data_IF_948085921898
#
_entry.id   IF_948085921898
#
_cell.length_a   1.000
_cell.length_b   1.000
_cell.length_c   1.000
_cell.angle_alpha   90.00
_cell.angle_beta   90.00
_cell.angle_gamma   90.00
#
_symmetry.space_group_name_H-M   'P 1'
#
loop_
_entity.id
_entity.type
_entity.pdbx_description
1 polymer ?
#
# COMPACT_ATOMS: atom_id res chain seq x y z
N UNK A 1 -1.80 3.52 -32.03
CA UNK A 1 -0.36 4.68 -32.84
C UNK A 1 -0.48 3.94 -33.69
N UNK A 2 0.16 2.52 -33.54
CA UNK A 2 0.86 1.92 -34.74
C UNK A 2 -0.22 2.21 -36.31
N UNK A 3 -1.43 1.89 -36.42
CA UNK A 3 -2.41 2.43 -37.01
C UNK A 3 -2.23 4.20 -38.25
N UNK A 4 -2.09 4.90 -37.41
CA UNK A 4 -1.41 5.88 -37.27
C UNK A 4 -0.36 6.33 -38.69
N UNK A 5 0.11 5.50 -38.39
CA UNK A 5 1.80 5.34 -38.87
C UNK A 5 1.51 5.16 -40.49
N UNK A 6 0.38 4.43 -40.73
CA UNK A 6 0.35 3.99 -42.00
C UNK A 6 -0.99 4.50 -42.75
N UNK A 7 -1.85 4.72 -42.16
CA UNK A 7 -3.00 5.82 -42.09
C UNK A 7 -2.67 7.04 -42.75
N UNK A 8 -1.94 7.61 -42.22
CA UNK A 8 -1.68 9.27 -42.88
C UNK A 8 -1.00 8.73 -44.34
N UNK A 9 0.32 8.08 -44.41
CA UNK A 9 0.77 8.37 -45.63
C UNK A 9 -0.40 7.72 -46.81
N UNK A 10 -1.21 6.52 -46.40
CA UNK A 10 -2.38 6.13 -46.92
C UNK A 10 -2.88 7.40 -47.87
N UNK A 11 -3.71 8.04 -46.84
CA UNK A 11 -4.39 9.08 -46.62
C UNK A 11 -3.56 10.17 -47.56
N UNK A 12 -2.62 10.39 -47.66
CA UNK A 12 -1.98 11.62 -48.19
C UNK A 12 -1.91 11.32 -49.39
N UNK A 13 -1.48 10.14 -50.00
CA UNK A 13 -1.39 9.35 -51.26
C UNK A 13 -2.69 9.83 -52.17
N UNK A 14 -3.91 9.34 -51.22
CA UNK A 14 -4.98 8.60 -51.92
C UNK A 14 -6.06 9.97 -51.95
N UNK A 15 -5.18 11.05 -51.50
CA UNK A 15 -6.15 12.40 -51.46
C UNK A 15 -4.99 13.61 -52.21
N UNK A 16 -3.67 13.05 -53.20
CA UNK A 16 -3.44 13.81 -53.99
C UNK A 16 -3.98 13.74 -55.37
N UNK A 17 -3.93 15.16 -56.48
CA UNK A 17 -4.44 14.87 -57.69
C UNK A 17 -2.99 15.02 -58.31
N UNK A 18 -1.74 15.20 -58.11
CA UNK A 18 -0.45 15.22 -58.92
C UNK A 18 0.37 14.49 -57.82
N UNK A 19 1.51 14.13 -58.93
CA UNK A 19 2.35 13.54 -58.30
C UNK A 19 3.46 14.20 -58.08
N UNK A 20 4.15 13.99 -56.53
CA UNK A 20 5.16 15.49 -56.39
C UNK A 20 5.22 15.84 -54.85
N UNK A 21 4.99 16.99 -54.38
CA UNK A 21 4.93 17.19 -52.93
C UNK A 21 4.17 17.22 -52.44
N UNK A 22 2.77 17.42 -53.27
CA UNK A 22 1.36 17.06 -52.39
C UNK A 22 0.95 16.00 -51.41
N UNK A 23 1.65 15.15 -51.50
CA UNK A 23 0.75 13.75 -51.03
C UNK A 23 2.37 14.04 -49.82
N UNK A 24 3.25 14.63 -49.58
CA UNK A 24 3.82 14.37 -48.46
C UNK A 24 3.67 15.36 -47.41
N UNK A 25 2.59 16.78 -48.11
CA UNK A 25 2.19 17.88 -47.47
C UNK A 25 0.60 17.77 -46.82
N UNK A 26 -0.16 16.95 -47.54
CA UNK A 26 -0.98 16.22 -46.81
C UNK A 26 -0.87 15.31 -45.88
N UNK A 27 -0.04 14.44 -46.22
CA UNK A 27 0.26 13.63 -45.12
C UNK A 27 0.87 14.04 -43.75
N UNK A 28 1.60 15.13 -43.90
CA UNK A 28 2.51 15.54 -42.28
C UNK A 28 1.55 16.34 -42.18
N UNK A 29 0.08 17.39 -42.35
CA UNK A 29 -0.99 17.44 -42.24
C UNK A 29 -1.67 16.72 -41.30
N UNK A 30 -2.11 15.44 -41.58
CA UNK A 30 -2.91 14.33 -41.18
C UNK A 30 -2.37 14.03 -39.87
N UNK A 31 -1.05 13.94 -39.87
CA UNK A 31 -0.59 13.50 -38.80
C UNK A 31 -0.24 14.34 -37.53
N UNK A 32 -0.09 15.73 -37.91
CA UNK A 32 -0.07 16.92 -36.55
C UNK A 32 -1.84 16.71 -36.21
N UNK A 33 -2.52 16.36 -37.13
CA UNK A 33 -4.25 16.74 -37.07
C UNK A 33 -4.54 15.72 -35.92
N UNK A 34 -3.76 14.62 -36.24
CA UNK A 34 -4.03 12.93 -35.81
C UNK A 34 -3.41 13.38 -33.94
N UNK A 35 -2.21 13.86 -34.16
CA UNK A 35 -1.35 14.70 -32.36
C UNK A 35 -1.99 15.33 -31.74
N UNK A 36 -2.32 16.25 -32.82
CA UNK A 36 -2.82 17.31 -31.91
C UNK A 36 -4.77 16.64 -31.01
N UNK A 37 -4.88 16.20 -32.08
CA UNK A 37 -6.41 15.18 -31.33
C UNK A 37 -6.33 14.22 -30.28
N UNK A 38 -4.87 13.81 -30.69
CA UNK A 38 -4.88 12.35 -29.55
C UNK A 38 -3.57 13.15 -28.37
N UNK A 39 -3.31 14.46 -28.21
CA UNK A 39 -2.94 14.84 -27.16
C UNK A 39 -3.89 15.48 -26.34
N UNK A 40 -5.40 16.20 -26.97
CA UNK A 40 -6.37 16.75 -26.31
C UNK A 40 -7.09 15.21 -25.52
N UNK A 41 -7.39 14.35 -26.42
CA UNK A 41 -7.80 13.48 -25.62
C UNK A 41 -7.40 12.26 -24.50
N UNK A 42 -6.08 12.33 -25.09
CA UNK A 42 -4.74 11.85 -23.93
C UNK A 42 -4.99 12.89 -22.66
N UNK A 43 -5.42 13.47 -22.44
CA UNK A 43 -5.88 14.77 -21.78
C UNK A 43 -6.35 14.61 -20.95
N UNK A 44 -7.41 14.62 -21.37
CA UNK A 44 -9.36 14.27 -21.20
C UNK A 44 -9.01 12.37 -20.29
N UNK A 45 -8.34 11.73 -21.19
CA UNK A 45 -8.42 10.61 -20.76
C UNK A 45 -7.65 10.29 -19.47
N UNK A 46 -6.41 11.53 -18.68
CA UNK A 46 -5.96 11.54 -17.57
C UNK A 46 -6.59 12.10 -16.52
N UNK A 47 -7.17 12.82 -16.64
CA UNK A 47 -8.28 13.68 -15.92
C UNK A 47 -9.40 12.78 -15.43
N UNK A 48 -9.97 12.43 -16.60
CA UNK A 48 -11.37 11.10 -15.66
C UNK A 48 -10.83 9.65 -15.15
N UNK A 49 -9.43 9.22 -15.60
CA UNK A 49 -8.74 8.55 -15.01
C UNK A 49 -8.04 8.51 -13.53
N UNK A 50 -8.03 9.76 -13.12
CA UNK A 50 -7.59 9.91 -11.56
C UNK A 50 -8.89 9.50 -10.70
N UNK A 51 -8.20 8.45 -10.16
CA UNK A 51 -8.84 7.43 -9.17
C UNK A 51 -9.79 8.41 -7.84
N UNK A 52 -10.56 8.17 -7.77
CA UNK A 52 -11.44 9.07 -6.29
C UNK A 52 -11.38 8.18 -5.24
N UNK A 53 -10.55 8.99 -4.43
CA UNK A 53 -10.43 8.19 -2.92
C UNK A 53 -11.66 7.78 -2.42
N UNK A 54 -12.53 7.29 -2.48
CA UNK A 54 -13.22 6.72 -2.13
C UNK A 54 -12.64 7.25 -0.46
N UNK A 55 -13.04 8.22 -0.20
CA UNK A 55 -13.39 8.35 1.30
C UNK A 55 -14.29 7.49 1.96
N UNK A 56 -14.02 6.73 2.72
CA UNK A 56 -14.31 5.65 3.29
C UNK A 56 -15.31 6.38 4.37
N UNK A 57 -16.78 6.36 4.05
CA UNK A 57 -17.66 6.54 4.99
C UNK A 57 -17.56 5.66 5.66
N UNK A 58 -17.18 6.21 6.82
CA UNK A 58 -17.72 5.11 8.10
C UNK A 58 -17.85 3.68 8.35
N UNK A 59 -16.67 2.72 9.03
CA UNK A 59 -16.60 1.85 9.36
C UNK A 59 -15.24 2.03 10.57
N UNK A 60 -15.61 1.93 11.44
CA UNK A 60 -14.87 1.40 13.12
C UNK A 60 -13.53 2.28 13.08
N UNK A 61 -13.82 3.00 14.25
CA UNK A 61 -13.07 4.03 14.75
C UNK A 61 -11.73 3.32 15.27
N UNK A 62 -10.83 2.28 15.47
CA UNK A 62 -10.11 1.25 16.22
C UNK A 62 -9.24 1.02 15.27
N UNK A 63 -8.77 1.14 14.34
CA UNK A 63 -7.97 0.74 13.17
C UNK A 63 -6.99 2.16 12.89
N UNK A 64 -5.88 2.40 13.50
CA UNK A 64 -4.81 3.43 13.13
C UNK A 64 -3.86 3.16 12.21
N UNK A 65 -4.34 2.60 11.04
CA UNK A 65 -3.75 2.65 9.85
C UNK A 65 -4.26 4.60 9.14
N UNK A 66 -2.57 4.82 9.57
CA UNK A 66 -2.69 6.08 8.49
C UNK A 66 -2.26 5.78 7.34
N UNK A 67 -3.38 5.60 6.38
CA UNK A 67 -3.91 5.44 4.90
C UNK A 67 -3.13 6.89 4.61
N UNK A 68 -2.05 6.81 3.90
CA UNK A 68 -1.32 7.80 3.18
C UNK A 68 -2.39 8.80 2.33
N UNK A 69 -2.76 9.78 2.88
CA UNK A 69 -3.63 10.82 2.26
C UNK A 69 -2.89 11.61 0.93
N UNK A 70 -2.76 10.97 -0.03
CA UNK A 70 -2.25 11.53 -1.40
C UNK A 70 -2.87 13.43 -0.99
N UNK A 71 -1.87 14.05 -1.97
CA UNK A 71 -2.21 15.44 -2.27
C UNK A 71 -3.39 15.49 -3.17
N UNK A 72 -5.01 15.55 -2.37
CA UNK A 72 -6.00 15.67 -3.22
C UNK A 72 -6.09 16.71 -4.13
N UNK A 73 -5.21 17.57 -4.04
CA UNK A 73 -5.67 19.03 -4.95
C UNK A 73 -5.56 18.41 -6.49
N UNK A 74 -5.02 17.47 -7.24
CA UNK A 74 -5.46 16.79 -8.70
C UNK A 74 -6.41 16.36 -8.49
N UNK A 75 -6.66 15.32 -7.43
CA UNK A 75 -8.31 14.71 -7.57
C UNK A 75 -8.95 16.09 -7.42
N UNK A 76 -9.36 17.04 -6.73
CA UNK A 76 -10.23 17.74 -6.52
C UNK A 76 -10.86 18.60 -7.45
N UNK A 77 -9.23 19.19 -8.39
CA UNK A 77 -9.05 19.51 -9.70
C UNK A 77 -9.93 19.09 -10.74
N UNK A 78 -9.23 17.74 -10.83
CA UNK A 78 -10.35 16.41 -11.67
C UNK A 78 -11.49 16.87 -11.63
N UNK A 79 -12.19 16.28 -10.19
CA UNK A 79 -13.63 15.71 -10.00
C UNK A 79 -14.89 17.24 -10.39
N UNK A 80 -13.93 18.23 -10.22
CA UNK A 80 -14.73 19.42 -10.29
C UNK A 80 -14.28 19.68 -12.14
N UNK A 81 -13.30 19.50 -12.30
CA UNK A 81 -13.06 19.91 -14.11
C UNK A 81 -14.22 18.91 -14.80
N UNK A 82 -14.38 17.67 -14.57
CA UNK A 82 -15.12 16.86 -15.27
C UNK A 82 -16.47 16.88 -14.72
N UNK A 83 -17.16 17.51 -13.78
CA UNK A 83 -18.55 17.88 -13.57
C UNK A 83 -18.71 18.81 -14.51
N UNK A 84 -17.66 20.05 -14.39
CA UNK A 84 -17.84 21.22 -15.25
C UNK A 84 -17.92 20.74 -17.13
N UNK A 85 -17.05 20.00 -17.27
CA UNK A 85 -16.93 19.55 -18.61
C UNK A 85 -18.05 18.90 -19.31
N UNK A 86 -18.62 17.48 -18.57
CA UNK A 86 -19.86 16.88 -18.62
C UNK A 86 -21.51 18.13 -18.47
N UNK A 87 -21.11 18.66 -17.64
CA UNK A 87 -22.36 20.22 -17.77
C UNK A 87 -22.14 20.73 -19.27
N UNK A 88 -21.12 21.20 -19.43
CA UNK A 88 -20.90 22.38 -20.83
C UNK A 88 -21.28 21.09 -21.66
N UNK A 89 -20.98 20.10 -21.66
CA UNK A 89 -21.17 18.91 -22.86
C UNK A 89 -22.82 18.72 -22.84
N UNK A 90 -23.60 18.26 -21.67
CA UNK A 90 -24.83 18.09 -21.59
C UNK A 90 -25.89 19.51 -22.33
N UNK A 91 -25.27 20.56 -22.19
CA UNK A 91 -26.06 21.60 -22.64
C UNK A 91 -25.73 22.34 -24.02
N UNK A 92 -24.18 21.61 -24.14
CA UNK A 92 -23.88 22.18 -25.85
C UNK A 92 -24.28 20.82 -26.87
N UNK A 93 -24.98 19.40 -26.68
CA UNK A 93 -24.99 18.81 -27.29
C UNK A 93 -25.67 18.92 -28.45
N UNK A 94 -26.41 19.67 -29.21
CA UNK A 94 -26.99 20.02 -29.81
C UNK A 94 -26.50 21.04 -30.72
N UNK A 95 -25.43 21.61 -30.34
CA UNK A 95 -24.28 22.50 -31.09
C UNK A 95 -23.14 21.29 -31.73
N UNK A 96 -23.19 19.82 -31.53
CA UNK A 96 -22.02 19.34 -32.06
C UNK A 96 -21.90 19.24 -33.70
N UNK A 97 -22.88 18.80 -34.44
CA UNK A 97 -23.27 18.35 -35.50
C UNK A 97 -22.91 20.17 -36.43
N UNK A 98 -23.07 21.01 -36.08
CA UNK A 98 -22.58 22.63 -36.55
C UNK A 98 -21.20 22.64 -35.89
N UNK A 99 -20.68 22.14 -35.26
CA UNK A 99 -19.29 22.44 -34.74
C UNK A 99 -18.53 21.29 -35.67
N UNK A 100 -19.22 20.19 -35.78
CA UNK A 100 -17.88 18.78 -36.32
C UNK A 100 -18.21 19.95 -37.97
N UNK A 101 -19.34 20.19 -38.91
CA UNK A 101 -19.04 20.20 -40.08
C UNK A 101 -17.99 22.10 -39.90
N UNK A 102 -18.00 22.72 -39.14
CA UNK A 102 -17.29 23.97 -39.42
C UNK A 102 -15.78 23.03 -39.03
N UNK A 103 -15.45 22.60 -38.27
CA UNK A 103 -14.31 21.35 -38.33
C UNK A 103 -13.88 21.07 -39.69
N UNK A 104 -15.02 19.98 -40.26
CA UNK A 104 -14.52 20.03 -41.20
C UNK A 104 -14.06 20.76 -42.48
N UNK A 105 -14.86 21.87 -42.27
CA UNK A 105 -14.67 22.81 -43.15
C UNK A 105 -13.19 23.52 -43.50
N UNK A 106 -12.64 23.43 -42.05
CA UNK A 106 -11.58 24.36 -41.54
C UNK A 106 -9.96 23.19 -42.07
N UNK A 107 -10.89 22.32 -41.46
CA UNK A 107 -9.50 20.81 -42.24
C UNK A 107 -9.38 20.35 -43.62
N UNK A 108 -10.62 20.45 -44.65
CA UNK A 108 -10.33 20.41 -46.06
C UNK A 108 -9.32 20.83 -47.14
N UNK A 109 -8.91 22.42 -46.44
CA UNK A 109 -7.75 23.12 -46.97
C UNK A 109 -6.51 22.23 -46.62
N UNK A 110 -6.36 22.09 -45.79
CA UNK A 110 -5.03 21.51 -44.83
C UNK A 110 -4.94 19.79 -45.49
N UNK A 111 -6.13 19.15 -46.03
CA UNK A 111 -6.06 18.01 -46.43
C UNK A 111 -6.16 17.49 -48.08
N UNK A 112 -6.07 18.90 -48.67
CA UNK A 112 -6.10 18.88 -50.31
C UNK A 112 -7.09 19.22 -51.04
N UNK A 113 -8.36 19.70 -50.05
CA UNK A 113 -9.83 20.37 -50.75
C UNK A 113 -10.63 19.44 -51.48
N UNK A 114 -10.03 17.99 -51.46
CA UNK A 114 -11.29 16.95 -52.73
C UNK A 114 -12.14 17.03 -52.33
N UNK A 115 -13.20 16.74 -52.59
CA UNK A 115 -14.84 16.72 -51.98
C UNK A 115 -15.23 15.91 -50.86
N UNK A 116 -14.58 15.04 -49.72
CA UNK A 116 -14.39 13.88 -48.77
C UNK A 116 -13.49 14.51 -47.93
N UNK A 117 -12.68 15.24 -48.24
CA UNK A 117 -11.74 15.46 -47.44
C UNK A 117 -12.06 16.17 -46.09
N UNK A 118 -12.80 17.09 -45.52
CA UNK A 118 -13.40 17.34 -44.68
C UNK A 118 -13.96 16.51 -43.42
N UNK A 119 -14.48 16.08 -44.28
CA UNK A 119 -15.39 14.55 -43.50
C UNK A 119 -14.19 13.50 -42.95
N UNK A 120 -13.28 13.43 -43.36
CA UNK A 120 -11.81 12.55 -43.58
C UNK A 120 -11.26 13.34 -42.40
N UNK A 121 -10.98 14.56 -42.47
CA UNK A 121 -10.58 15.04 -41.63
C UNK A 121 -11.08 15.31 -40.03
N UNK A 122 -12.17 15.39 -39.81
CA UNK A 122 -13.15 15.08 -38.56
C UNK A 122 -12.76 13.69 -38.21
N UNK A 123 -13.59 12.42 -39.19
CA UNK A 123 -13.16 10.92 -38.55
C UNK A 123 -11.38 11.08 -37.97
N UNK A 124 -10.55 11.49 -38.57
CA UNK A 124 -9.12 10.81 -37.94
C UNK A 124 -9.33 11.92 -36.83
N UNK A 125 -9.51 12.69 -36.54
CA UNK A 125 -9.59 13.85 -35.37
C UNK A 125 -10.01 12.93 -34.60
N UNK A 126 -11.39 12.39 -34.52
CA UNK A 126 -12.48 11.73 -33.79
C UNK A 126 -11.83 10.54 -33.11
N UNK A 127 -11.08 9.94 -34.21
CA UNK A 127 -10.37 8.63 -33.93
C UNK A 127 -9.04 8.36 -32.94
N UNK A 128 -8.38 9.68 -33.27
CA UNK A 128 -6.78 10.16 -32.76
C UNK A 128 -7.66 10.18 -31.35
N UNK A 129 -8.45 10.84 -31.10
CA UNK A 129 -8.74 11.95 -29.40
C UNK A 129 -9.76 10.53 -29.03
N UNK A 130 -10.54 9.80 -29.31
CA UNK A 130 -11.21 8.66 -28.98
C UNK A 130 -10.18 7.31 -28.36
N UNK A 131 -9.03 7.00 -29.11
CA UNK A 131 -8.41 6.15 -28.95
C UNK A 131 -6.91 6.42 -28.13
N UNK A 132 -6.44 7.81 -28.30
CA UNK A 132 -5.67 8.69 -27.13
C UNK A 132 -6.28 8.69 -25.58
N UNK A 133 -7.69 9.08 -25.85
CA UNK A 133 -8.88 8.60 -23.99
C UNK A 133 -8.60 7.44 -24.17
N UNK A 134 -8.92 6.92 -24.42
CA UNK A 134 -8.74 5.12 -23.99
C UNK A 134 -7.61 5.03 -23.45
N UNK A 135 -6.57 5.24 -24.30
CA UNK A 135 -4.97 5.15 -23.73
C UNK A 135 -4.64 5.66 -22.19
N UNK A 136 -4.53 6.95 -22.53
CA UNK A 136 -4.24 7.78 -21.68
C UNK A 136 -4.78 7.78 -20.05
N UNK A 137 -6.49 7.13 -20.60
CA UNK A 137 -7.47 6.69 -19.45
C UNK A 137 -7.25 5.64 -18.80
N UNK A 138 -6.67 4.25 -19.28
CA UNK A 138 -6.02 2.86 -18.74
C UNK A 138 -4.55 2.91 -18.25
N UNK A 139 -3.63 3.98 -18.89
CA UNK A 139 -2.20 4.35 -18.78
C UNK A 139 -2.44 4.78 -17.01
N UNK A 140 -3.06 5.95 -17.12
CA UNK A 140 -3.30 6.56 -15.69
C UNK A 140 -3.99 6.28 -14.76
N UNK A 141 -5.12 5.06 -14.74
CA UNK A 141 -5.49 4.14 -14.20
C UNK A 141 -5.00 3.02 -13.91
N UNK A 142 -4.03 2.54 -14.49
CA UNK A 142 -3.19 1.49 -13.88
C UNK A 142 -2.17 1.96 -13.19
N UNK A 143 -1.51 2.73 -13.95
CA UNK A 143 0.10 3.19 -12.86
C UNK A 143 -0.55 3.46 -11.62
N UNK A 144 -1.26 4.63 -11.32
CA UNK A 144 -2.10 5.30 -10.26
C UNK A 144 -2.08 4.10 -9.33
N UNK A 145 -3.20 3.06 -9.26
CA UNK A 145 -3.44 1.93 -8.91
C UNK A 145 -2.15 1.38 -8.44
N UNK A 146 -1.47 0.99 -9.30
CA UNK A 146 0.22 -0.03 -9.12
C UNK A 146 0.84 0.70 -8.35
N UNK A 147 1.21 2.69 -8.36
CA UNK A 147 1.96 3.31 -7.54
C UNK A 147 1.42 3.20 -5.98
N UNK A 148 0.41 3.42 -5.90
CA UNK A 148 -0.75 2.61 -4.87
C UNK A 148 -0.87 1.19 -3.73
N UNK A 149 -0.82 0.37 -4.61
CA UNK A 149 -0.32 -0.82 -4.15
C UNK A 149 1.25 -0.86 -3.59
N UNK A 150 2.47 -0.33 -4.48
CA UNK A 150 3.62 -0.21 -4.27
C UNK A 150 4.06 0.10 -3.06
N UNK A 151 2.94 1.46 -2.98
CA UNK A 151 3.67 2.47 -1.59
C UNK A 151 2.39 2.30 -0.41
N UNK A 152 1.55 1.16 -0.57
CA UNK A 152 0.85 0.83 0.81
C UNK A 152 1.62 -0.08 1.66
N UNK A 153 2.34 -1.11 0.75
CA UNK A 153 3.19 -2.02 1.38
C UNK A 153 4.34 -1.60 2.46
N UNK A 154 4.85 -0.38 1.96
CA UNK A 154 6.01 0.04 2.10
C UNK A 154 5.71 0.65 3.54
N UNK A 155 4.60 1.82 3.24
CA UNK A 155 4.57 2.55 4.66
C UNK A 155 4.10 1.67 5.50
N UNK A 156 3.14 0.53 5.77
CA UNK A 156 2.91 -0.71 6.69
C UNK A 156 4.69 -1.36 6.85
N UNK A 157 5.18 -0.72 6.33
CA UNK A 157 6.24 -1.98 6.91
C UNK A 157 7.45 -0.71 7.55
N UNK A 158 7.55 0.09 7.00
CA UNK A 158 7.92 1.29 7.74
C UNK A 158 7.11 1.56 9.03
N UNK A 159 5.93 1.72 9.25
CA UNK A 159 5.39 1.73 10.91
C UNK A 159 5.50 0.42 11.52
N UNK A 160 5.22 -0.79 11.03
CA UNK A 160 6.11 -1.65 11.89
C UNK A 160 7.43 -1.47 12.34
N UNK A 161 8.18 -1.11 11.33
CA UNK A 161 9.61 -0.97 11.66
C UNK A 161 9.66 -0.11 12.92
N UNK A 162 9.23 1.28 12.51
CA UNK A 162 9.24 2.13 14.14
C UNK A 162 8.05 1.46 15.42
N UNK A 163 7.68 1.08 15.19
CA UNK A 163 6.50 0.83 16.26
C UNK A 163 7.51 -0.64 16.82
N UNK A 164 8.39 -1.41 16.31
CA UNK A 164 9.15 -2.62 16.72
C UNK A 164 10.37 -1.55 17.40
N UNK A 165 10.73 -0.40 17.12
CA UNK A 165 12.10 0.53 17.60
C UNK A 165 11.27 1.04 19.23
N UNK A 166 10.62 1.88 18.50
CA UNK A 166 9.65 2.16 19.88
C UNK A 166 9.61 1.38 21.31
N UNK A 167 9.11 0.29 20.59
CA UNK A 167 8.79 -0.68 21.66
C UNK A 167 9.67 -0.89 22.36
N UNK A 168 11.12 -1.57 21.79
CA UNK A 168 12.31 -1.82 22.30
C UNK A 168 12.81 -0.21 23.35
N UNK A 169 12.75 0.65 22.74
CA UNK A 169 13.26 1.73 23.51
C UNK A 169 11.87 1.73 24.67
N UNK A 170 10.85 1.60 24.67
CA UNK A 170 10.27 2.07 25.77
C UNK A 170 9.70 0.78 26.59
N UNK A 171 10.58 -0.41 26.19
CA UNK A 171 10.75 -1.58 27.14
C UNK A 171 12.13 -1.40 28.09
N UNK A 172 13.54 -0.53 27.15
CA UNK A 172 14.38 -0.16 27.83
C UNK A 172 13.66 0.86 29.23
N UNK A 173 13.33 1.67 28.34
CA UNK A 173 13.10 2.72 29.80
C UNK A 173 12.28 2.53 31.18
N UNK A 174 11.38 1.39 30.37
CA UNK A 174 10.59 0.95 31.97
C UNK A 174 11.03 0.00 32.65
N UNK A 175 11.92 -0.22 32.28
CA UNK A 175 13.30 -1.43 33.22
C UNK A 175 14.07 -0.23 34.07
N UNK A 176 14.31 0.74 33.08
CA UNK A 176 15.46 1.64 33.98
C UNK A 176 14.55 2.02 35.11
N UNK A 177 13.42 2.46 34.86
CA UNK A 177 12.31 3.19 36.16
C UNK A 177 11.64 2.33 36.84
N UNK A 178 11.68 1.36 36.71
CA UNK A 178 11.70 -0.03 37.15
C UNK A 178 12.92 -0.14 38.70
N UNK A 179 14.15 -0.43 37.80
CA UNK A 179 15.51 -0.14 38.45
C UNK A 179 15.98 0.90 39.37
N UNK A 180 15.53 2.46 38.89
CA UNK A 180 15.55 3.84 39.58
C UNK A 180 14.19 3.72 41.69
N UNK A 181 13.15 2.97 40.35
CA UNK A 181 12.54 2.69 41.79
C UNK A 181 12.79 1.92 42.80
N UNK A 182 13.37 0.69 42.46
CA UNK A 182 13.93 -0.06 43.15
C UNK A 182 14.95 0.00 43.95
N UNK A 183 15.90 0.81 43.33
CA UNK A 183 17.46 1.33 44.10
C UNK A 183 17.06 2.45 45.14
N UNK A 184 15.92 3.25 44.90
CA UNK A 184 15.82 4.15 45.92
C UNK A 184 17.05 4.93 45.99
N UNK A 185 16.35 6.62 46.63
CA UNK A 185 17.03 7.42 46.77
C UNK A 185 18.65 7.92 46.80
N UNK A 186 18.79 6.65 48.04
CA UNK A 186 20.25 7.14 48.81
C UNK A 186 21.37 6.45 48.29
N UNK A 187 21.57 6.40 46.96
CA UNK A 187 23.13 5.35 46.43
C UNK A 187 23.83 6.89 46.08
N UNK A 188 25.07 7.06 46.24
CA UNK A 188 25.88 7.26 45.29
C UNK A 188 25.94 7.51 43.89
N UNK A 189 25.93 8.59 43.13
CA UNK A 189 25.56 8.84 41.90
C UNK A 189 26.93 7.57 41.40
N UNK A 190 28.03 7.48 41.58
CA UNK A 190 28.89 6.57 41.14
C UNK A 190 28.73 5.06 41.45
N UNK A 191 28.13 4.97 42.35
CA UNK A 191 27.48 3.22 42.55
C UNK A 191 25.84 2.47 41.58
N UNK A 192 25.10 4.28 41.28
CA UNK A 192 24.28 3.85 40.62
C UNK A 192 24.20 4.06 39.42
N UNK A 193 25.13 4.16 38.80
CA UNK A 193 25.56 4.07 37.46
C UNK A 193 25.93 2.97 36.63
N UNK A 194 26.87 2.98 38.25
CA UNK A 194 27.76 1.04 38.16
C UNK A 194 26.62 -0.20 38.38
N UNK A 195 25.55 0.08 39.15
CA UNK A 195 24.18 -0.59 39.67
C UNK A 195 23.65 -0.70 37.93
N UNK A 196 23.14 0.76 37.16
CA UNK A 196 22.21 0.48 36.06
C UNK A 196 23.15 -0.52 34.94
N UNK A 197 24.49 0.09 35.48
CA UNK A 197 25.00 -0.76 33.53
C UNK A 197 25.09 -2.14 34.36
N UNK A 198 25.44 -2.80 35.49
CA UNK A 198 24.97 -4.03 35.56
C UNK A 198 24.02 -4.61 35.27
N UNK A 199 22.95 -4.13 35.71
CA UNK A 199 21.30 -4.60 36.03
C UNK A 199 21.52 -5.00 34.52
N UNK A 200 21.28 -3.40 33.33
CA UNK A 200 21.43 -3.55 31.87
C UNK A 200 21.91 -5.24 31.02
N UNK A 201 23.31 -5.34 31.46
CA UNK A 201 24.06 -6.33 31.67
C UNK A 201 23.22 -7.79 31.66
N UNK A 202 22.58 -7.54 32.63
CA UNK A 202 22.10 -8.74 33.35
C UNK A 202 20.47 -8.82 33.08
N UNK A 203 19.92 -7.72 31.94
CA UNK A 203 18.73 -7.25 31.86
C UNK A 203 19.05 -7.93 29.96
N UNK A 204 19.92 -8.02 29.27
CA UNK A 204 20.53 -8.36 28.45
C UNK A 204 20.80 -9.92 27.78
N UNK A 205 21.39 -10.30 29.46
CA UNK A 205 21.54 -11.76 29.73
C UNK A 205 20.15 -12.61 29.93
N UNK A 206 19.57 -11.84 30.40
CA UNK A 206 18.19 -12.49 30.76
C UNK A 206 17.13 -12.24 29.96
N UNK A 207 17.56 -12.46 28.70
CA UNK A 207 16.18 -12.56 27.19
C UNK A 207 16.26 -13.42 26.60
N UNK A 208 14.89 -13.53 26.36
CA UNK A 208 14.39 -14.74 25.81
C UNK A 208 14.37 -14.82 24.44
N UNK A 209 15.00 -14.91 23.22
CA UNK A 209 15.01 -14.62 21.74
C UNK A 209 13.81 -15.30 20.74
N UNK A 210 12.89 -14.55 20.31
CA UNK A 210 11.72 -14.84 19.80
C UNK A 210 11.41 -15.10 18.02
N UNK A 211 12.02 -15.92 17.56
CA UNK A 211 12.07 -16.01 16.09
C UNK A 211 10.52 -16.30 15.35
N UNK A 212 10.19 -14.77 14.03
CA UNK A 212 8.89 -14.78 13.85
C UNK A 212 8.91 -15.75 12.49
N UNK A 213 10.39 -15.99 12.00
CA UNK A 213 10.70 -16.60 11.04
C UNK A 213 9.95 -17.75 10.24
N UNK A 214 9.54 -18.62 10.68
CA UNK A 214 8.62 -19.33 10.30
C UNK A 214 7.28 -19.42 10.29
N UNK A 215 6.80 -18.19 10.93
CA UNK A 215 5.17 -17.51 10.45
C UNK A 215 5.40 -16.61 9.31
N UNK A 216 6.58 -16.17 9.45
CA UNK A 216 6.61 -14.87 8.72
C UNK A 216 7.89 -14.67 8.08
N UNK A 217 9.06 -14.59 7.40
CA UNK A 217 10.02 -14.84 7.38
C UNK A 217 10.73 -13.82 7.17
N UNK A 218 9.86 -12.61 7.24
CA UNK A 218 9.93 -11.08 6.93
C UNK A 218 10.29 -10.25 8.38
N UNK A 219 10.17 -11.26 9.63
CA UNK A 219 10.17 -10.58 10.91
C UNK A 219 10.57 -10.90 11.93
N UNK A 220 12.40 -12.00 11.09
CA UNK A 220 12.73 -12.27 12.18
C UNK A 220 12.76 -12.38 13.64
N UNK A 221 14.04 -12.03 14.45
CA UNK A 221 14.32 -12.70 15.78
C UNK A 221 14.15 -11.24 16.22
N UNK A 222 13.36 -11.13 17.52
CA UNK A 222 13.45 -10.42 18.47
C UNK A 222 14.06 -10.95 19.58
N UNK A 223 15.05 -9.94 20.55
CA UNK A 223 15.21 -10.34 22.02
C UNK A 223 13.72 -9.64 23.04
N UNK A 224 13.21 -10.22 23.90
CA UNK A 224 12.33 -10.10 24.80
C UNK A 224 12.81 -10.41 26.42
N UNK A 225 13.27 -9.26 26.91
CA UNK A 225 13.77 -8.94 28.23
C UNK A 225 12.76 -9.79 29.21
N UNK A 226 13.32 -10.73 29.96
CA UNK A 226 12.11 -11.47 30.70
C UNK A 226 12.92 -12.04 32.17
N UNK A 227 12.26 -11.78 33.62
CA UNK A 227 12.31 -11.57 34.99
C UNK A 227 11.58 -13.13 34.99
N UNK A 228 12.47 -13.25 36.57
CA UNK A 228 11.61 -14.60 37.04
C UNK A 228 10.32 -14.00 37.89
N UNK A 229 9.55 -13.37 37.74
CA UNK A 229 8.55 -12.42 37.69
C UNK A 229 7.55 -12.36 36.24
N UNK A 230 8.12 -12.50 35.07
CA UNK A 230 7.75 -12.72 33.89
C UNK A 230 6.62 -13.37 33.75
N UNK A 231 5.50 -12.99 33.75
CA UNK A 231 4.13 -14.23 33.52
C UNK A 231 4.07 -14.37 31.76
N UNK A 232 3.08 -15.63 31.51
CA UNK A 232 2.98 -16.05 30.60
C UNK A 232 2.36 -15.67 29.56
N UNK A 233 1.36 -14.65 30.47
CA UNK A 233 0.50 -13.70 29.53
C UNK A 233 0.64 -12.65 29.41
N UNK A 234 2.19 -11.73 29.91
CA UNK A 234 3.14 -10.77 29.59
C UNK A 234 4.30 -11.02 28.30
N UNK A 235 4.22 -12.10 27.78
CA UNK A 235 5.21 -12.96 26.95
C UNK A 235 4.29 -12.99 25.91
N UNK A 236 3.31 -13.75 25.85
CA UNK A 236 2.55 -13.72 25.07
C UNK A 236 1.32 -12.76 24.11
N UNK A 237 1.21 -11.23 25.19
CA UNK A 237 1.05 -10.36 24.53
C UNK A 237 1.87 -9.31 23.74
N UNK A 238 3.30 -9.56 24.75
CA UNK A 238 4.52 -8.65 23.52
C UNK A 238 4.22 -10.00 22.35
N UNK A 239 4.50 -10.93 22.37
CA UNK A 239 4.65 -11.64 21.06
C UNK A 239 3.58 -11.24 19.95
N UNK A 240 1.87 -11.40 20.64
CA UNK A 240 1.11 -11.07 19.85
C UNK A 240 1.03 -9.54 19.00
N UNK A 241 1.33 -8.83 19.82
CA UNK A 241 1.56 -7.39 19.60
C UNK A 241 2.32 -6.73 18.60
N UNK A 242 3.36 -8.29 18.20
CA UNK A 242 4.27 -8.05 17.22
C UNK A 242 3.99 -9.27 15.86
N UNK A 243 2.41 -9.89 15.74
CA UNK A 243 2.10 -10.88 14.94
C UNK A 243 1.03 -10.07 13.95
N UNK A 244 1.11 -10.90 12.42
CA UNK A 244 0.51 -9.95 11.20
C UNK A 244 -0.84 -10.26 12.07
N UNK A 245 -1.60 -9.03 11.54
CA UNK A 245 -2.81 -9.00 11.46
C UNK A 245 -4.18 -9.79 11.59
N UNK A 246 -3.77 -10.68 10.56
CA UNK A 246 -4.65 -12.01 10.24
C UNK A 246 -4.67 -12.51 11.53
N UNK A 247 -3.70 -12.88 12.22
CA UNK A 247 -3.79 -13.73 13.30
C UNK A 247 -4.78 -13.12 14.83
N UNK A 248 -5.64 -13.79 14.59
CA UNK A 248 -6.59 -13.28 15.50
C UNK A 248 -6.43 -13.41 16.91
N UNK A 249 -6.83 -12.70 17.70
CA UNK A 249 -7.02 -12.31 19.06
C UNK A 249 -7.15 -13.60 19.83
N UNK A 250 -6.09 -13.99 20.80
CA UNK A 250 -6.86 -15.22 22.24
C UNK A 250 -6.87 -16.17 21.36
N UNK A 251 -6.06 -16.42 20.34
CA UNK A 251 -5.71 -17.96 19.34
C UNK A 251 -4.54 -18.55 19.52
N UNK A 252 -3.74 -18.14 20.91
CA UNK A 252 -2.75 -18.93 20.94
C UNK A 252 -2.46 -20.16 21.55
N UNK A 253 -2.46 -21.57 20.67
CA UNK A 253 -2.70 -23.04 20.38
C UNK A 253 -3.95 -23.28 19.51
N UNK A 254 -4.56 -22.20 18.74
CA UNK A 254 -5.35 -22.77 17.84
C UNK A 254 -4.04 -22.17 16.14
N UNK A 255 -4.56 -21.06 16.34
CA UNK A 255 -3.77 -20.52 14.78
C UNK A 255 -2.08 -20.24 14.85
N UNK A 256 -1.69 -20.45 16.23
CA UNK A 256 -0.26 -19.69 16.37
C UNK A 256 0.39 -20.16 17.90
N UNK A 257 1.43 -21.10 17.34
CA UNK A 257 2.16 -21.89 18.93
C UNK A 257 3.22 -21.24 19.27
N UNK A 258 4.35 -21.23 20.07
CA UNK A 258 5.50 -21.02 20.23
C UNK A 258 6.61 -22.41 20.12
N UNK A 259 7.58 -22.90 19.58
CA UNK A 259 7.94 -23.94 19.47
C UNK A 259 9.72 -24.06 20.29
N UNK A 260 10.14 -24.82 21.25
CA UNK A 260 11.47 -24.53 21.00
C UNK A 260 12.57 -25.42 20.09
N UNK A 261 13.31 -25.17 19.59
CA UNK A 261 14.03 -25.62 18.05
C UNK A 261 14.94 -26.60 18.71
N UNK A 262 16.06 -26.54 19.90
CA UNK A 262 16.92 -27.14 20.22
C UNK A 262 16.21 -28.24 20.41
N UNK A 263 15.08 -28.52 20.97
CA UNK A 263 14.43 -29.97 22.04
C UNK A 263 12.81 -30.60 21.34
N UNK A 264 12.62 -29.55 20.02
CA UNK A 264 11.14 -29.88 20.18
C UNK A 264 10.63 -29.27 20.52
N UNK A 265 9.76 -29.04 21.87
CA UNK A 265 9.51 -29.04 22.68
C UNK A 265 8.05 -27.74 22.14
N UNK A 266 6.66 -28.57 22.24
CA UNK A 266 5.77 -27.44 21.59
C UNK A 266 5.09 -26.87 22.82
N UNK A 267 4.83 -25.59 23.40
CA UNK A 267 4.24 -25.33 24.36
C UNK A 267 2.83 -25.26 24.01
N UNK A 268 2.50 -26.50 24.27
CA UNK A 268 0.41 -26.48 24.11
C UNK A 268 -0.26 -26.28 25.49
N UNK A 269 0.60 -26.37 26.62
CA UNK A 269 0.01 -26.05 27.96
C UNK A 269 -0.01 -24.79 28.40
N UNK A 270 0.08 -23.50 27.25
CA UNK A 270 -0.11 -22.65 27.89
C UNK A 270 -1.00 -21.34 27.31
N UNK A 271 -0.83 -20.06 28.26
CA UNK A 271 -1.63 -18.99 27.21
C UNK A 271 -3.26 -19.36 27.09
N UNK A 272 -3.95 -19.28 25.97
CA UNK A 272 -5.68 -19.70 25.73
C UNK A 272 -5.78 -21.20 26.49
N UNK A 273 -5.07 -21.98 25.67
CA UNK A 273 -5.37 -23.41 26.00
C UNK A 273 -5.37 -23.74 27.05
N UNK A 274 -4.44 -23.39 28.43
CA UNK A 274 -4.46 -23.19 29.24
C UNK A 274 -5.77 -22.96 30.27
N UNK A 275 -5.91 -21.56 29.53
CA UNK A 275 -6.66 -20.73 30.73
C UNK A 275 -8.03 -21.28 30.05
N UNK A 276 -8.70 -21.86 29.11
CA UNK A 276 -9.68 -22.70 28.49
C UNK A 276 -9.73 -24.01 29.68
N UNK A 277 -9.17 -24.96 29.96
CA UNK A 277 -8.82 -25.84 30.42
C UNK A 277 -9.03 -25.51 32.46
N UNK A 278 -8.61 -24.33 32.88
CA UNK A 278 -8.09 -24.47 33.99
C UNK A 278 -8.98 -23.10 34.67
N UNK A 279 -10.47 -22.56 33.80
CA UNK A 279 -11.22 -21.42 33.90
C UNK A 279 -11.63 -21.49 35.30
N UNK A 280 -11.41 -20.78 36.14
CA UNK A 280 -11.61 -20.34 37.72
C UNK A 280 -11.59 -19.54 38.14
N UNK A 281 -10.91 -17.92 37.36
CA UNK A 281 -10.99 -16.46 38.04
C UNK A 281 -10.43 -15.83 36.80
N UNK A 282 -9.05 -15.28 35.53
CA UNK A 282 -9.29 -14.27 35.37
C UNK A 282 -9.13 -14.63 34.07
N UNK A 283 -9.60 -16.13 33.06
CA UNK A 283 -9.42 -16.13 31.86
C UNK A 283 -7.92 -15.87 30.84
N UNK A 284 -6.89 -15.87 32.23
CA UNK A 284 -5.26 -15.44 31.77
C UNK A 284 -4.24 -16.69 32.00
N UNK A 285 -3.04 -16.39 31.76
CA UNK A 285 -1.80 -17.50 31.81
C UNK A 285 -1.00 -16.88 32.66
N UNK A 286 -1.09 -16.48 34.13
CA UNK A 286 -0.20 -15.49 35.07
C UNK A 286 0.75 -16.13 35.53
N UNK A 287 0.83 -17.63 35.35
CA UNK A 287 2.00 -18.39 35.74
C UNK A 287 3.03 -17.58 35.12
N UNK A 288 4.35 -17.72 36.09
CA UNK A 288 5.93 -17.46 35.66
C UNK A 288 6.06 -18.42 34.78
N UNK A 289 7.61 -17.78 33.61
CA UNK A 289 7.40 -18.80 32.67
C UNK A 289 8.57 -19.71 33.26
N UNK A 290 8.85 -19.40 34.13
CA UNK A 290 9.35 -20.95 34.61
C UNK A 290 8.83 -21.80 34.92
N UNK A 291 7.58 -21.91 35.25
CA UNK A 291 6.68 -23.11 35.65
C UNK A 291 5.92 -23.50 34.18
N UNK A 292 6.53 -23.30 33.08
CA UNK A 292 6.13 -23.80 31.99
C UNK A 292 6.93 -23.89 31.29
N UNK A 293 8.16 -24.05 31.85
CA UNK A 293 9.79 -24.27 31.15
C UNK A 293 10.31 -23.70 30.49
N UNK A 294 10.09 -22.63 30.13
CA UNK A 294 10.87 -21.06 29.33
C UNK A 294 11.59 -20.36 30.33
N UNK A 295 13.19 -20.51 29.98
CA UNK A 295 13.99 -20.00 30.64
C UNK A 295 14.97 -18.87 30.04
N UNK A 296 15.77 -17.78 30.60
CA UNK A 296 16.59 -16.90 29.97
C UNK A 296 17.50 -17.59 29.61
N UNK A 297 17.60 -16.50 27.75
CA UNK A 297 18.36 -17.53 27.27
C UNK A 297 17.96 -19.02 25.75
N UNK A 298 17.03 -18.82 26.14
CA UNK A 298 15.48 -19.65 25.38
C UNK A 298 15.72 -18.90 23.92
N UNK A 299 15.62 -20.12 22.86
CA UNK A 299 15.54 -19.32 21.48
C UNK A 299 13.75 -20.18 21.54
N UNK A 300 12.97 -19.47 21.19
CA UNK A 300 11.49 -19.73 20.45
C UNK A 300 10.95 -19.00 19.69
N UNK A 301 10.34 -19.89 18.56
CA UNK A 301 9.82 -20.06 17.69
C UNK A 301 8.56 -20.08 17.08
N UNK A 302 7.97 -18.49 16.71
CA UNK A 302 6.42 -18.88 16.41
C UNK A 302 6.43 -19.50 15.50
N UNK A 303 5.19 -20.72 15.47
CA UNK A 303 5.11 -21.34 14.44
C UNK A 303 3.08 -21.07 13.96
N UNK A 304 3.35 -21.43 12.64
CA UNK A 304 1.61 -21.77 12.53
C UNK A 304 0.80 -22.59 13.30
N UNK A 305 -0.17 -22.39 13.73
CA UNK A 305 -1.53 -23.77 13.89
C UNK A 305 -1.50 -24.62 13.39
N UNK A 306 -1.61 -25.76 13.97
CA UNK A 306 -1.77 -27.61 13.37
C UNK A 306 -2.96 -27.50 12.70
N UNK A 307 -3.96 -26.00 12.58
CA UNK A 307 -5.04 -25.92 12.27
C UNK A 307 -5.30 -25.50 10.36
N UNK A 308 -5.02 -26.35 8.94
CA UNK A 308 -4.84 -25.43 8.25
C UNK A 308 -5.77 -24.69 7.74
N UNK A 309 -4.96 -22.91 7.03
CA UNK A 309 -5.53 -22.36 6.74
C UNK A 309 -6.11 -22.69 5.51
N UNK A 310 -7.12 -23.40 5.59
CA UNK A 310 -8.26 -23.44 4.26
C UNK A 310 -8.32 -21.54 3.66
N UNK A 311 -7.63 -21.16 3.14
CA UNK A 311 -7.78 -19.60 2.38
C UNK A 311 -7.05 -19.47 1.25
#
# INVERSE_FOLDING_TARGET
MLFYVIACPVLGFSLSNHWGREPFTITFAAILIALASACLGGFLGFIFAIPRELQSTQLDADSKSARYIGNTNLEQISDWLTKVLVGISLVQIGKVPAALEALGRQLAPLLGSYGPSGGVGVVLSMTAAVAAFLLGYLYTRVIVLWLFAATGSDIENYSKRIAQENAVEATKAAVAASVEKAVGDNLPDELRDNLLESIRDEVEKSAVTVDFGPLDPRLGAVKVPVSDYTTVRDLLNFIYGLLPDWVPAFTYGDEWLLRRPHDGQMFLDMGTTWARKHSRSSGTDDRPLARVGIKPGDLLQVIPGAVPLDR
#
